data_IF_982406319680
#
_entry.id   IF_982406319680
#
_cell.length_a   1.000
_cell.length_b   1.000
_cell.length_c   1.000
_cell.angle_alpha   90.00
_cell.angle_beta   90.00
_cell.angle_gamma   90.00
#
_symmetry.space_group_name_H-M   'P 1'
#
loop_
_entity.id
_entity.type
_entity.pdbx_description
1 polymer ?
#
# COMPACT_ATOMS: atom_id res chain seq x y z
N UNK A 1 10.52 -6.53 30.78
CA UNK A 1 9.77 -7.77 29.98
C UNK A 1 10.78 -9.03 29.32
N UNK A 2 10.23 -10.01 29.40
CA UNK A 2 11.08 -10.96 28.87
C UNK A 2 10.84 -11.12 27.39
N UNK A 3 12.34 -10.89 26.54
CA UNK A 3 12.55 -10.37 25.28
C UNK A 3 12.98 -11.87 24.68
N UNK A 4 12.24 -12.46 23.98
CA UNK A 4 12.69 -14.04 23.13
C UNK A 4 12.69 -13.66 21.99
N UNK A 5 13.70 -13.51 21.14
CA UNK A 5 14.47 -14.07 20.28
C UNK A 5 14.39 -15.60 19.56
N UNK A 6 13.81 -15.40 18.02
CA UNK A 6 13.87 -17.00 17.59
C UNK A 6 14.40 -16.27 16.17
N UNK A 7 15.95 -16.67 16.11
CA UNK A 7 16.68 -16.30 14.59
C UNK A 7 17.31 -17.61 14.09
N UNK A 8 17.58 -17.78 12.74
CA UNK A 8 18.68 -18.41 11.96
C UNK A 8 17.74 -19.67 12.32
N UNK A 9 16.87 -20.15 12.47
CA UNK A 9 16.30 -21.14 12.48
C UNK A 9 15.83 -22.29 11.08
N UNK A 10 15.88 -23.57 10.28
CA UNK A 10 15.50 -24.00 9.57
C UNK A 10 14.72 -24.91 10.13
N UNK A 11 13.39 -24.76 9.33
CA UNK A 11 12.11 -25.41 10.02
C UNK A 11 11.24 -26.23 8.82
N UNK A 12 11.42 -27.98 8.92
CA UNK A 12 10.94 -28.18 7.59
C UNK A 12 9.56 -29.30 7.90
N UNK A 13 8.97 -29.97 7.02
CA UNK A 13 8.02 -31.02 6.93
C UNK A 13 7.03 -30.86 8.20
N UNK A 14 6.71 -29.82 8.67
CA UNK A 14 5.68 -29.66 9.93
C UNK A 14 4.04 -30.22 9.62
N UNK A 15 3.48 -30.49 10.22
CA UNK A 15 2.30 -30.80 10.17
C UNK A 15 1.40 -29.70 10.69
N UNK A 16 2.01 -28.66 11.39
CA UNK A 16 1.44 -28.05 12.04
C UNK A 16 2.38 -26.95 11.79
N UNK A 17 1.93 -25.89 12.48
CA UNK A 17 2.37 -24.03 12.29
C UNK A 17 4.11 -24.27 12.67
N UNK A 18 5.01 -23.80 11.85
CA UNK A 18 6.16 -23.44 11.98
C UNK A 18 7.02 -23.41 12.83
N UNK A 19 6.07 -21.74 13.28
CA UNK A 19 6.21 -21.01 14.52
C UNK A 19 5.37 -20.31 14.95
N UNK A 20 4.53 -20.94 16.28
CA UNK A 20 3.43 -20.32 17.06
C UNK A 20 3.84 -19.71 18.01
N UNK A 21 3.24 -18.42 17.85
CA UNK A 21 3.35 -17.69 19.52
C UNK A 21 1.86 -17.06 19.79
N UNK A 22 1.63 -17.24 20.89
CA UNK A 22 0.04 -17.51 21.54
C UNK A 22 0.25 -16.10 23.03
N UNK A 23 -0.27 -15.57 23.61
CA UNK A 23 -0.70 -15.47 24.96
C UNK A 23 -1.31 -16.61 25.47
N UNK A 24 -1.14 -17.52 26.78
CA UNK A 24 -1.35 -18.72 27.12
C UNK A 24 -2.73 -18.12 27.58
N UNK A 25 -3.59 -18.16 27.51
CA UNK A 25 -5.17 -18.16 28.21
C UNK A 25 -5.40 -17.43 29.36
N UNK A 26 -4.38 -16.66 29.97
CA UNK A 26 -4.39 -16.18 31.60
C UNK A 26 -4.93 -14.76 31.52
N UNK A 27 -6.20 -14.59 32.16
CA UNK A 27 -6.50 -13.05 32.18
C UNK A 27 -6.09 -12.12 32.93
N UNK A 28 -5.00 -12.60 33.19
CA UNK A 28 -3.28 -11.74 33.61
C UNK A 28 -3.40 -9.75 32.99
N UNK A 29 -3.03 -9.01 33.29
CA UNK A 29 -2.74 -7.62 32.56
C UNK A 29 -1.34 -8.22 32.03
N UNK A 30 -1.07 -8.67 31.47
CA UNK A 30 0.03 -8.31 30.04
C UNK A 30 1.45 -8.74 30.93
N UNK A 31 2.81 -9.33 29.95
CA UNK A 31 3.08 -8.39 29.05
C UNK A 31 3.08 -8.17 27.99
N UNK A 32 3.72 -7.37 26.97
CA UNK A 32 3.57 -7.98 25.74
C UNK A 32 4.44 -8.43 25.31
N UNK A 33 4.36 -9.14 24.63
CA UNK A 33 5.02 -10.32 23.87
C UNK A 33 6.13 -9.29 23.21
N UNK A 34 7.38 -9.10 23.66
CA UNK A 34 8.75 -8.45 22.87
C UNK A 34 8.96 -9.77 22.17
N UNK A 35 8.41 -10.07 20.87
CA UNK A 35 9.36 -11.56 20.48
C UNK A 35 9.66 -10.49 19.10
N UNK A 36 11.14 -11.55 18.99
CA UNK A 36 11.40 -11.18 17.36
C UNK A 36 11.73 -12.56 16.97
N UNK A 37 11.26 -12.46 15.80
CA UNK A 37 11.26 -13.51 14.27
C UNK A 37 12.08 -13.03 13.61
N UNK A 38 13.61 -13.34 13.19
CA UNK A 38 14.41 -13.10 12.01
C UNK A 38 14.96 -14.08 11.78
N UNK A 39 14.96 -13.97 10.16
CA UNK A 39 16.17 -15.25 9.43
C UNK A 39 15.74 -16.33 9.39
N UNK A 40 14.62 -16.80 9.80
CA UNK A 40 14.19 -18.37 9.68
C UNK A 40 13.95 -18.48 8.40
N UNK A 41 13.88 -20.07 7.94
CA UNK A 41 13.69 -20.54 7.21
C UNK A 41 12.67 -21.63 7.30
N UNK A 42 11.53 -21.46 6.83
CA UNK A 42 10.31 -22.51 7.24
C UNK A 42 9.69 -22.90 5.92
N UNK A 43 9.62 -24.22 5.76
CA UNK A 43 8.64 -24.54 4.51
C UNK A 43 8.04 -26.17 4.60
N UNK A 44 7.66 -26.16 3.40
CA UNK A 44 6.60 -27.26 3.73
C UNK A 44 5.43 -27.73 4.91
N UNK A 45 4.94 -26.65 5.51
CA UNK A 45 4.46 -26.70 6.63
C UNK A 45 2.71 -26.72 6.47
N UNK A 46 2.32 -28.63 6.67
CA UNK A 46 1.34 -29.03 5.87
C UNK A 46 0.19 -29.29 7.01
N UNK A 47 -0.49 -28.37 7.23
CA UNK A 47 -1.20 -28.00 8.10
C UNK A 47 -2.31 -29.09 8.26
N UNK A 48 -3.70 -29.55 8.91
CA UNK A 48 -4.88 -29.72 8.90
C UNK A 48 -5.80 -28.66 7.63
N UNK A 49 -6.85 -29.06 7.56
CA UNK A 49 -7.54 -28.31 6.70
C UNK A 49 -8.38 -27.04 7.45
N UNK A 50 -7.12 -26.50 8.32
CA UNK A 50 -7.74 -25.10 8.82
C UNK A 50 -6.48 -24.19 8.89
N UNK A 51 -6.50 -22.76 9.24
CA UNK A 51 -5.86 -21.42 9.34
C UNK A 51 -4.34 -21.42 9.52
N UNK A 52 -5.04 -21.85 11.48
CA UNK A 52 -3.56 -22.11 11.93
C UNK A 52 -2.85 -22.73 12.24
N UNK A 53 -3.10 -24.23 11.54
CA UNK A 53 -2.05 -25.62 11.63
C UNK A 53 -1.47 -25.51 10.40
N UNK A 54 -1.94 -24.69 9.19
CA UNK A 54 -0.87 -24.44 7.92
C UNK A 54 -0.30 -23.69 7.98
N UNK A 55 -0.03 -22.63 8.98
CA UNK A 55 0.93 -21.21 9.14
C UNK A 55 2.11 -21.47 8.61
N UNK A 56 3.28 -21.13 8.15
CA UNK A 56 4.64 -20.65 8.58
C UNK A 56 5.14 -20.08 9.84
N UNK A 57 4.08 -19.36 9.87
CA UNK A 57 4.16 -18.30 11.27
C UNK A 57 2.70 -18.32 11.76
N UNK A 58 2.22 -18.45 12.79
CA UNK A 58 1.13 -18.12 13.56
C UNK A 58 0.98 -17.27 14.49
N UNK A 59 0.89 -16.00 14.68
CA UNK A 59 0.21 -15.21 15.98
C UNK A 59 -1.02 -15.22 16.34
N UNK A 60 -1.11 -15.19 17.64
CA UNK A 60 -2.48 -15.11 17.99
C UNK A 60 -3.11 -15.45 19.21
N UNK A 61 -4.14 -15.59 19.70
CA UNK A 61 -4.75 -15.84 21.00
C UNK A 61 -5.58 -17.57 20.32
N UNK A 62 -5.48 -18.28 21.76
CA UNK A 62 -6.45 -19.75 21.09
C UNK A 62 -7.42 -18.78 21.07
N UNK A 63 -8.47 -19.59 20.62
CA UNK A 63 -10.15 -19.07 20.75
C UNK A 63 -10.55 -20.61 21.18
N UNK A 64 -9.91 -20.24 22.41
CA UNK A 64 -10.96 -21.27 23.47
C UNK A 64 -12.14 -20.76 23.06
N UNK A 65 -13.35 -21.99 22.89
CA UNK A 65 -14.64 -21.48 22.22
C UNK A 65 -15.14 -20.84 23.72
N UNK A 66 -14.91 -20.38 25.29
CA UNK A 66 -15.77 -19.87 26.14
C UNK A 66 -15.18 -18.54 27.01
N UNK A 67 -14.15 -18.47 26.41
CA UNK A 67 -13.63 -16.91 27.69
C UNK A 67 -14.03 -15.57 26.53
N UNK A 68 -15.07 -14.90 26.53
CA UNK A 68 -15.19 -13.84 25.82
C UNK A 68 -13.57 -12.77 26.20
N UNK A 69 -13.70 -12.56 24.78
CA UNK A 69 -12.55 -11.67 23.94
C UNK A 69 -11.11 -11.76 25.02
N UNK A 70 -9.97 -12.07 24.23
CA UNK A 70 -8.74 -12.76 24.70
C UNK A 70 -8.16 -11.07 24.46
N UNK A 71 -6.95 -11.03 25.13
CA UNK A 71 -5.73 -10.05 24.94
C UNK A 71 -5.40 -10.32 24.00
N UNK A 72 -5.29 -8.92 22.71
CA UNK A 72 -4.16 -9.15 21.64
C UNK A 72 -2.76 -9.32 21.87
N UNK A 73 -2.31 -10.56 20.91
CA UNK A 73 -0.34 -10.31 20.87
C UNK A 73 -0.54 -9.20 20.50
N UNK A 74 0.80 -8.83 20.95
CA UNK A 74 0.94 -6.95 21.03
C UNK A 74 2.52 -7.07 20.43
N UNK A 75 3.13 -6.29 19.71
CA UNK A 75 4.20 -5.77 19.86
C UNK A 75 5.59 -6.13 19.43
N UNK A 76 5.54 -7.73 19.14
CA UNK A 76 6.32 -8.38 18.15
C UNK A 76 6.80 -7.94 16.87
N UNK A 77 7.94 -8.64 16.43
CA UNK A 77 8.53 -8.03 15.06
C UNK A 77 9.01 -9.10 14.32
N UNK A 78 9.21 -9.34 13.17
CA UNK A 78 9.02 -10.42 12.38
C UNK A 78 9.72 -10.06 10.91
N UNK A 79 11.26 -10.62 10.93
CA UNK A 79 12.05 -9.75 9.55
C UNK A 79 13.04 -10.85 8.90
N UNK A 80 13.06 -10.92 7.63
CA UNK A 80 14.19 -11.44 7.07
C UNK A 80 13.65 -13.12 7.36
N UNK A 81 12.41 -13.47 7.52
CA UNK A 81 12.05 -14.52 7.20
C UNK A 81 12.02 -15.10 5.64
N UNK A 82 11.96 -16.42 5.71
CA UNK A 82 12.19 -17.26 4.12
C UNK A 82 10.54 -18.30 4.56
N UNK A 83 9.82 -17.90 4.21
CA UNK A 83 8.47 -18.77 4.43
C UNK A 83 8.08 -19.22 2.78
N UNK A 84 8.61 -20.59 2.50
CA UNK A 84 8.06 -21.10 1.51
C UNK A 84 7.38 -22.34 1.51
N UNK A 85 6.94 -22.79 0.55
CA UNK A 85 5.71 -24.09 0.62
C UNK A 85 4.82 -24.00 1.59
N UNK A 86 4.66 -23.50 2.57
CA UNK A 86 3.43 -23.29 3.27
C UNK A 86 2.15 -22.85 3.11
N UNK A 87 1.28 -23.63 3.59
CA UNK A 87 -0.23 -23.18 3.42
C UNK A 87 -0.72 -22.02 3.75
N UNK A 88 -0.34 -21.77 4.37
CA UNK A 88 -0.44 -20.15 4.75
C UNK A 88 0.81 -19.47 5.40
N UNK A 89 1.50 -18.44 4.65
CA UNK A 89 2.72 -17.88 5.31
C UNK A 89 2.58 -17.50 6.38
N UNK A 90 2.39 -16.37 6.70
CA UNK A 90 2.25 -15.58 8.06
C UNK A 90 0.68 -15.73 8.36
N UNK A 91 -0.03 -16.15 9.64
CA UNK A 91 -1.58 -15.74 10.23
C UNK A 91 -1.62 -15.39 11.61
N UNK A 92 -2.47 -13.84 11.15
CA UNK A 92 -2.78 -13.43 12.77
C UNK A 92 -3.63 -12.81 13.11
N UNK A 93 -4.33 -13.45 14.37
CA UNK A 93 -5.82 -13.98 14.63
C UNK A 93 -5.40 -12.77 16.43
N UNK A 94 -6.46 -11.63 16.88
CA UNK A 94 -6.86 -10.79 17.26
C UNK A 94 -5.04 -10.31 17.94
N UNK A 95 -4.52 -9.69 17.25
CA UNK A 95 -3.22 -9.22 17.19
C UNK A 95 -2.93 -8.03 16.75
N UNK A 96 -2.19 -6.55 17.63
CA UNK A 96 -2.46 -5.30 17.32
C UNK A 96 -0.79 -5.30 17.17
N UNK A 97 -0.47 -4.11 16.85
CA UNK A 97 0.87 -3.07 16.74
C UNK A 97 2.56 -4.26 17.17
N UNK A 98 2.02 -5.15 15.76
CA UNK A 98 2.92 -6.02 15.07
C UNK A 98 3.67 -5.62 13.86
N UNK A 99 5.26 -5.58 13.81
CA UNK A 99 6.07 -5.34 12.92
C UNK A 99 6.36 -6.33 12.06
N UNK A 100 5.50 -6.19 10.47
CA UNK A 100 6.13 -7.14 9.74
C UNK A 100 7.07 -6.34 8.50
N UNK A 101 7.79 -6.70 8.58
CA UNK A 101 8.99 -6.29 7.03
C UNK A 101 10.14 -6.94 6.57
N UNK A 102 10.61 -7.05 5.40
CA UNK A 102 11.80 -7.88 4.85
C UNK A 102 11.63 -9.45 4.80
N UNK A 103 10.24 -10.03 5.25
CA UNK A 103 10.11 -11.22 4.89
C UNK A 103 9.39 -11.89 3.53
N UNK A 104 10.08 -13.14 2.76
CA UNK A 104 10.03 -13.61 1.82
C UNK A 104 8.74 -14.23 2.38
N UNK A 105 7.37 -14.40 1.66
CA UNK A 105 6.49 -15.24 1.78
C UNK A 105 6.09 -15.44 0.51
N UNK A 106 6.70 -16.58 -0.12
CA UNK A 106 6.02 -17.64 -1.11
C UNK A 106 5.00 -18.66 -1.02
N UNK A 107 4.08 -18.63 -1.26
CA UNK A 107 3.05 -19.93 -1.01
C UNK A 107 3.31 -20.58 -2.18
N UNK A 108 4.13 -21.57 -1.84
CA UNK A 108 4.43 -23.31 -2.57
C UNK A 108 3.30 -24.03 -2.49
N UNK A 109 2.33 -24.28 -2.00
CA UNK A 109 1.34 -24.87 -1.97
C UNK A 109 -0.15 -24.88 -1.77
N UNK A 110 -0.82 -24.46 -3.38
CA UNK A 110 -2.45 -24.42 -3.88
C UNK A 110 -3.05 -23.24 -3.34
N UNK A 111 -3.84 -22.51 -4.02
CA UNK A 111 -5.11 -21.68 -4.24
C UNK A 111 -5.49 -20.81 -2.81
N UNK A 112 -4.87 -20.95 -2.25
CA UNK A 112 -4.70 -20.10 -0.90
C UNK A 112 -4.24 -18.95 -0.93
N UNK A 113 -4.71 -17.03 -0.63
CA UNK A 113 -4.23 -16.38 -0.21
C UNK A 113 -2.83 -16.45 0.67
N UNK A 114 -1.40 -16.13 0.66
CA UNK A 114 -0.76 -15.78 2.01
C UNK A 114 -2.11 -14.83 2.87
N UNK A 115 -2.96 -15.10 3.46
CA UNK A 115 -3.15 -14.21 4.58
C UNK A 115 -2.46 -14.09 5.59
N UNK A 116 -2.42 -12.48 5.34
CA UNK A 116 -2.04 -11.26 6.82
C UNK A 116 -3.27 -10.91 7.37
N UNK A 117 -4.03 -11.16 8.04
CA UNK A 117 -4.80 -10.39 8.79
C UNK A 117 -4.09 -9.36 9.83
N UNK A 118 -3.49 -8.05 8.74
CA UNK A 118 -2.90 -6.96 10.66
C UNK A 118 -4.12 -5.71 9.40
N UNK A 119 -4.19 -5.22 10.24
CA UNK A 119 -5.02 -3.63 10.40
C UNK A 119 -4.29 -2.82 9.28
N UNK A 120 -2.82 -2.71 9.02
CA UNK A 120 -2.07 -1.91 7.98
C UNK A 120 -0.80 -3.10 7.64
N UNK A 121 -1.09 -2.98 6.40
CA UNK A 121 0.05 -4.30 6.03
C UNK A 121 1.50 -3.14 5.18
N UNK A 122 2.34 -3.57 5.42
CA UNK A 122 3.40 -3.02 5.20
C UNK A 122 4.11 -3.22 3.76
N UNK A 123 3.44 -3.25 2.80
CA UNK A 123 4.44 -4.15 1.33
C UNK A 123 5.75 -3.51 0.81
N UNK A 124 5.97 -2.52 1.66
CA UNK A 124 7.55 -1.82 1.37
C UNK A 124 8.76 -3.15 1.40
N UNK A 125 8.55 -3.80 2.44
CA UNK A 125 9.54 -4.47 3.13
C UNK A 125 9.52 -6.27 3.00
N UNK A 126 7.85 -6.60 2.56
CA UNK A 126 8.02 -8.16 2.31
C UNK A 126 7.70 -8.16 0.85
N UNK A 127 8.26 -9.85 0.47
CA UNK A 127 8.08 -10.15 -0.91
C UNK A 127 6.74 -11.45 -0.97
N UNK A 128 5.65 -11.04 -1.66
CA UNK A 128 4.42 -11.91 -1.39
C UNK A 128 4.32 -12.85 -2.68
N UNK A 129 5.58 -13.43 -3.22
CA UNK A 129 5.34 -13.91 -3.97
C UNK A 129 5.16 -13.91 -5.62
N UNK A 130 4.76 -12.58 -6.10
CA UNK A 130 4.47 -12.18 -6.76
C UNK A 130 4.86 -10.75 -6.45
N UNK A 131 5.20 -9.90 -8.62
CA UNK A 131 5.90 -8.81 -8.77
C UNK A 131 4.75 -7.81 -8.99
N UNK A 132 3.53 -8.69 -8.81
CA UNK A 132 1.94 -8.13 -9.52
C UNK A 132 1.50 -7.48 -8.29
N UNK A 133 1.19 -5.81 -8.26
CA UNK A 133 0.57 -5.38 -6.68
C UNK A 133 -1.01 -6.09 -7.16
N UNK A 134 -1.58 -6.22 -7.80
CA UNK A 134 -2.76 -6.18 -7.94
C UNK A 134 -2.78 -7.93 -7.82
N UNK A 135 -2.74 -8.48 -8.03
CA UNK A 135 -2.30 -9.96 -7.23
C UNK A 135 -2.51 -9.78 -5.65
N UNK A 136 -1.52 -9.22 -5.06
CA UNK A 136 -1.54 -8.75 -3.78
C UNK A 136 -2.82 -8.54 -2.95
N UNK A 137 -3.38 -7.37 -3.66
CA UNK A 137 -4.22 -6.78 -3.25
C UNK A 137 -5.30 -7.65 -2.65
N UNK A 138 -6.15 -8.62 -3.96
CA UNK A 138 -6.47 -9.64 -3.71
C UNK A 138 -6.43 -10.74 -2.83
N UNK A 139 -5.14 -10.73 -2.32
CA UNK A 139 -4.72 -12.03 -1.27
C UNK A 139 -4.53 -11.64 -0.05
N UNK A 140 -4.29 -10.05 0.66
CA UNK A 140 -4.42 -9.54 1.95
C UNK A 140 -6.18 -9.31 2.10
N UNK A 141 -6.30 -9.33 3.70
CA UNK A 141 -7.67 -8.94 4.04
C UNK A 141 -7.64 -7.37 5.03
N UNK A 142 -6.74 -6.37 4.37
CA UNK A 142 -6.15 -5.48 4.67
C UNK A 142 -5.80 -4.23 3.99
N UNK A 143 -5.42 -3.05 4.25
CA UNK A 143 -5.00 -1.49 3.48
C UNK A 143 -3.68 -2.01 2.88
N UNK A 144 -3.34 -2.07 1.95
CA UNK A 144 -2.04 -2.64 1.42
C UNK A 144 -1.45 -1.28 1.08
N UNK A 145 0.00 -0.74 1.78
CA UNK A 145 0.49 0.07 1.36
C UNK A 145 1.66 0.04 -0.25
N UNK A 146 1.28 0.44 -1.13
CA UNK A 146 1.90 0.01 -2.19
C UNK A 146 3.06 1.53 -2.69
N UNK A 147 3.31 2.80 -1.49
CA UNK A 147 4.21 3.39 -2.00
C UNK A 147 5.57 2.92 -2.40
N UNK A 148 6.08 1.99 -1.95
CA UNK A 148 7.58 1.35 -2.37
C UNK A 148 7.54 0.88 -3.72
N UNK A 149 6.15 -0.04 -4.35
CA UNK A 149 6.55 -0.45 -5.88
C UNK A 149 6.53 0.32 -6.50
N UNK A 150 6.10 1.54 -6.47
CA UNK A 150 6.64 2.87 -7.44
C UNK A 150 7.72 3.22 -7.29
N UNK A 151 8.49 1.78 -7.74
CA UNK A 151 10.27 2.22 -7.73
C UNK A 151 11.06 3.53 -8.58
N UNK A 152 9.72 4.41 -9.11
CA UNK A 152 10.26 5.75 -8.51
C UNK A 152 9.27 6.75 -7.84
N UNK A 153 9.12 7.28 -6.33
CA UNK A 153 8.71 7.94 -6.14
C UNK A 153 8.13 8.47 -6.99
N UNK A 154 6.55 8.73 -7.08
CA UNK A 154 6.03 9.45 -8.33
C UNK A 154 6.52 11.08 -6.76
N UNK A 155 7.03 11.76 -7.76
CA UNK A 155 7.33 13.27 -6.99
C UNK A 155 5.83 13.97 -7.32
N UNK A 156 4.95 13.30 -6.52
CA UNK A 156 3.53 14.15 -6.40
C UNK A 156 3.76 15.34 -6.49
N UNK A 157 2.69 15.97 -7.51
CA UNK A 157 2.44 15.60 -8.45
C UNK A 157 3.22 15.35 -9.92
N UNK A 158 3.14 14.43 -10.83
CA UNK A 158 3.65 13.79 -11.62
C UNK A 158 3.06 14.07 -13.06
N UNK A 159 3.63 14.80 -14.07
CA UNK A 159 3.11 14.59 -15.45
C UNK A 159 4.09 13.59 -16.36
N UNK A 160 3.26 13.46 -17.13
CA UNK A 160 3.63 12.38 -18.29
C UNK A 160 4.83 12.95 -19.24
N UNK A 161 5.31 14.16 -19.15
CA UNK A 161 5.91 14.65 -19.97
C UNK A 161 6.99 16.28 -19.30
N UNK A 162 7.69 16.41 -19.65
CA UNK A 162 8.29 17.66 -19.26
C UNK A 162 8.35 18.81 -20.12
N UNK A 163 7.62 18.91 -21.43
CA UNK A 163 7.77 19.74 -22.61
C UNK A 163 6.31 19.21 -23.24
N UNK A 164 5.26 19.88 -23.43
CA UNK A 164 4.95 19.98 -24.66
C UNK A 164 4.00 20.77 -25.26
N UNK A 165 3.18 20.44 -26.21
CA UNK A 165 2.52 21.57 -27.54
C UNK A 165 1.65 22.25 -27.47
N UNK A 166 0.95 23.10 -28.06
CA UNK A 166 -0.74 22.92 -28.54
C UNK A 166 -1.30 21.77 -28.99
N UNK A 167 -2.40 21.43 -27.99
CA UNK A 167 -2.92 19.99 -29.21
C UNK A 167 -2.53 18.80 -28.47
N UNK A 168 -1.60 19.30 -27.71
CA UNK A 168 -1.09 18.08 -26.63
C UNK A 168 -2.18 17.60 -25.27
N UNK A 169 -2.22 16.31 -25.34
CA UNK A 169 -2.68 15.79 -24.00
C UNK A 169 -1.81 15.81 -23.04
N UNK A 170 -2.23 16.73 -21.97
CA UNK A 170 -1.12 15.99 -20.41
C UNK A 170 -2.06 15.02 -19.47
N UNK A 171 -1.67 14.21 -19.02
CA UNK A 171 -1.67 13.60 -18.15
C UNK A 171 -1.41 14.12 -16.85
N UNK A 172 -1.50 13.69 -15.60
CA UNK A 172 -1.28 14.51 -14.28
C UNK A 172 -1.53 12.72 -13.52
N UNK A 173 -0.78 12.05 -12.92
CA UNK A 173 -0.42 10.84 -11.41
C UNK A 173 0.01 11.85 -10.46
N UNK A 174 -1.46 11.86 -9.44
CA UNK A 174 -0.78 11.89 -7.99
C UNK A 174 -1.37 11.07 -6.86
N UNK A 175 -0.30 10.56 -6.02
CA UNK A 175 -0.88 9.45 -5.37
C UNK A 175 -1.34 10.29 -3.97
N UNK A 176 -2.50 9.43 -3.49
CA UNK A 176 -3.24 10.28 -2.34
C UNK A 176 -3.89 9.06 -1.58
N UNK A 177 -3.25 8.34 -0.98
CA UNK A 177 -3.44 6.87 0.17
C UNK A 177 -4.87 7.48 0.86
N UNK A 178 -5.42 8.56 1.48
CA UNK A 178 -6.38 9.34 2.02
C UNK A 178 -7.68 8.95 1.39
N UNK A 179 -7.70 9.43 0.09
CA UNK A 179 -8.75 9.03 -0.72
C UNK A 179 -8.87 7.64 -1.40
N UNK A 180 -8.33 6.67 -1.09
CA UNK A 180 -8.37 5.52 -1.23
C UNK A 180 -9.33 4.61 -0.49
N UNK A 181 -10.21 4.45 -0.28
CA UNK A 181 -11.08 4.34 1.05
C UNK A 181 -11.88 2.99 0.33
N UNK A 182 -12.45 2.58 -0.90
CA UNK A 182 -13.09 1.55 -1.17
C UNK A 182 -11.85 0.11 -2.08
N UNK A 183 -11.54 -1.04 -0.98
CA UNK A 183 -10.81 -1.73 -1.49
C UNK A 183 -10.82 -2.63 -2.93
N UNK A 184 -12.09 -2.71 -3.11
CA UNK A 184 -12.68 -3.67 -4.01
C UNK A 184 -13.53 -2.41 -5.40
N UNK A 185 -13.39 -0.94 -5.02
CA UNK A 185 -13.43 -0.64 -6.24
C UNK A 185 -12.15 0.82 -6.05
N UNK A 186 -12.72 1.46 -7.85
CA UNK A 186 -11.81 2.85 -7.67
C UNK A 186 -12.42 4.13 -6.99
N UNK A 187 -11.43 5.06 -6.39
CA UNK A 187 -12.18 6.18 -5.76
C UNK A 187 -11.77 7.34 -6.53
N UNK A 188 -12.40 8.33 -6.10
CA UNK A 188 -12.15 9.33 -7.01
C UNK A 188 -12.05 10.49 -5.88
N UNK A 189 -11.01 11.44 -6.23
CA UNK A 189 -11.14 12.96 -5.79
C UNK A 189 -12.05 13.58 -6.71
N UNK A 190 -12.93 14.25 -5.71
CA UNK A 190 -14.16 15.32 -6.30
C UNK A 190 -13.58 16.30 -6.36
N UNK A 191 -14.09 17.40 -6.96
CA UNK A 191 -14.13 18.63 -7.67
C UNK A 191 -13.92 19.84 -6.48
N UNK A 192 -15.53 19.03 -6.01
CA UNK A 192 -16.18 20.21 -4.90
C UNK A 192 -15.17 20.07 -3.60
N UNK A 193 -14.18 19.21 -3.16
CA UNK A 193 -13.38 19.86 -2.15
C UNK A 193 -12.62 21.08 -1.94
N UNK A 194 -13.05 22.07 -1.47
CA UNK A 194 -12.29 23.22 -1.20
C UNK A 194 -11.13 22.97 -1.82
N UNK A 195 -10.85 24.26 -3.14
CA UNK A 195 -9.50 23.99 -4.14
C UNK A 195 -8.54 22.90 -4.06
N UNK A 196 -8.69 21.48 -4.08
CA UNK A 196 -8.23 20.85 -4.15
C UNK A 196 -7.07 20.36 -5.20
N UNK A 197 -6.97 20.51 -6.34
CA UNK A 197 -6.40 20.13 -7.98
C UNK A 197 -7.12 21.51 -9.04
N UNK A 198 -6.23 22.56 -8.92
CA UNK A 198 -6.15 23.97 -9.78
C UNK A 198 -5.76 23.21 -10.97
N UNK A 199 -5.73 23.26 -12.06
CA UNK A 199 -4.91 23.72 -13.45
C UNK A 199 -4.93 25.15 -13.58
N UNK A 200 -3.97 25.65 -13.57
CA UNK A 200 -3.54 27.01 -14.72
C UNK A 200 -2.52 27.40 -15.57
N UNK A 201 -2.41 27.99 -16.38
CA UNK A 201 -1.18 28.51 -17.03
C UNK A 201 -0.75 30.11 -16.71
N UNK A 202 0.77 30.98 -17.11
CA UNK A 202 0.67 31.63 -17.49
C UNK A 202 -0.20 32.68 -18.20
N UNK A 203 -0.44 32.05 -19.23
CA UNK A 203 -1.74 32.26 -19.65
C UNK A 203 -2.92 32.54 -19.33
N UNK A 204 -3.37 31.45 -19.22
CA UNK A 204 -5.16 31.03 -18.58
C UNK A 204 -4.56 31.04 -16.62
N UNK A 205 -4.70 32.12 -16.18
CA UNK A 205 -4.47 32.20 -14.77
C UNK A 205 -6.09 31.92 -13.96
N UNK A 206 -7.23 31.56 -15.11
CA UNK A 206 -8.11 31.35 -14.76
C UNK A 206 -8.18 29.73 -13.89
N UNK A 207 -8.10 29.39 -15.09
CA UNK A 207 -7.35 27.59 -15.05
C UNK A 207 -8.66 26.84 -15.05
N UNK A 208 -8.95 25.82 -14.33
CA UNK A 208 -9.96 24.65 -14.01
C UNK A 208 -9.51 23.95 -12.87
N UNK A 209 -10.55 23.46 -12.18
CA UNK A 209 -10.59 22.12 -10.96
C UNK A 209 -10.53 21.29 -11.49
N UNK A 210 -9.95 20.15 -11.45
CA UNK A 210 -9.88 18.52 -11.94
C UNK A 210 -10.44 17.72 -10.66
N UNK A 211 -11.23 16.82 -11.10
CA UNK A 211 -11.44 15.59 -10.99
C UNK A 211 -10.26 14.20 -11.38
N UNK A 212 -9.78 13.52 -9.76
CA UNK A 212 -9.15 12.79 -10.30
C UNK A 212 -9.61 11.31 -10.12
N UNK A 213 -9.32 10.10 -10.69
CA UNK A 213 -9.85 8.89 -10.82
C UNK A 213 -8.61 8.19 -10.58
N UNK A 214 -9.09 7.13 -9.37
CA UNK A 214 -8.22 6.03 -9.26
C UNK A 214 -7.85 5.13 -10.91
N UNK A 215 -6.75 4.84 -10.78
CA UNK A 215 -5.57 4.08 -12.07
C UNK A 215 -6.30 2.52 -11.78
N UNK A 216 -6.42 2.17 -10.88
CA UNK A 216 -6.94 1.19 -10.30
C UNK A 216 -7.73 1.02 -9.05
N UNK A 217 -8.35 -0.58 -8.61
CA UNK A 217 -8.64 -0.72 -7.62
C UNK A 217 -7.87 -0.45 -6.42
N UNK A 218 -8.04 0.14 -5.21
CA UNK A 218 -6.70 0.12 -4.53
C UNK A 218 -5.35 0.28 -4.41
N UNK A 219 -5.43 1.34 -5.67
CA UNK A 219 -3.70 1.92 -5.72
C UNK A 219 -3.45 2.76 -5.43
N UNK A 220 -4.23 3.68 -4.81
CA UNK A 220 -3.96 5.16 -3.85
C UNK A 220 -3.26 6.07 -5.01
N UNK A 221 -3.31 5.66 -6.30
CA UNK A 221 -2.69 6.43 -7.82
C UNK A 221 -3.67 6.72 -8.10
N UNK A 222 -4.05 8.35 -8.28
CA UNK A 222 -5.12 8.90 -9.27
C UNK A 222 -4.91 9.57 -9.88
N UNK A 223 -5.45 9.70 -11.12
CA UNK A 223 -4.72 10.30 -12.58
C UNK A 223 -6.08 11.10 -13.12
N UNK A 224 -5.94 12.22 -14.40
CA UNK A 224 -6.62 12.87 -15.15
C UNK A 224 -6.14 13.23 -16.41
N UNK A 225 -6.81 13.32 -17.73
CA UNK A 225 -6.03 14.16 -18.57
C UNK A 225 -6.68 15.25 -19.30
N UNK A 226 -6.16 16.13 -19.51
CA UNK A 226 -6.82 17.46 -20.09
C UNK A 226 -6.29 17.96 -21.61
N UNK A 227 -6.79 18.42 -22.52
CA UNK A 227 -5.76 18.87 -23.78
C UNK A 227 -5.35 20.41 -23.37
N UNK A 228 -4.53 20.69 -24.08
CA UNK A 228 -3.81 22.20 -24.46
C UNK A 228 -4.65 22.64 -25.21
N UNK A 229 -4.57 23.92 -25.25
CA UNK A 229 -5.67 24.40 -26.27
C UNK A 229 -4.85 25.99 -26.55
N UNK A 230 -5.35 26.57 -27.85
CA UNK A 230 -5.04 28.03 -28.36
C UNK A 230 -5.79 29.11 -27.45
N UNK A 231 -5.68 29.95 -26.38
CA UNK A 231 -5.94 30.78 -25.33
C UNK A 231 -7.10 31.45 -25.49
N UNK A 232 -7.67 31.13 -26.98
CA UNK A 232 -8.66 31.90 -26.96
C UNK A 232 -10.07 31.23 -26.61
N UNK A 233 -10.63 31.39 -25.19
CA UNK A 233 -11.58 30.58 -24.85
C UNK A 233 -11.95 29.21 -24.68
N UNK A 234 -10.81 28.45 -23.52
CA UNK A 234 -10.74 27.57 -23.04
C UNK A 234 -11.81 26.95 -22.83
N UNK A 235 -12.51 25.91 -23.40
CA UNK A 235 -13.03 25.00 -22.86
C UNK A 235 -13.29 24.48 -21.14
N UNK A 236 -14.41 23.90 -20.74
CA UNK A 236 -14.58 23.22 -19.58
C UNK A 236 -13.42 22.37 -19.71
N UNK A 237 -12.40 21.84 -18.58
CA UNK A 237 -11.51 20.83 -18.44
C UNK A 237 -10.26 21.42 -19.72
N UNK A 238 -10.22 22.33 -20.68
CA UNK A 238 -9.03 22.61 -21.32
C UNK A 238 -8.46 23.76 -20.85
N UNK A 239 -7.07 23.80 -21.08
CA UNK A 239 -5.89 24.88 -20.65
C UNK A 239 -5.75 25.31 -21.94
N UNK A 240 -5.74 26.87 -21.88
CA UNK A 240 -5.06 28.03 -22.62
C UNK A 240 -3.74 27.99 -22.71
N UNK A 241 -2.86 27.97 -23.68
CA UNK A 241 -1.68 27.99 -23.24
C UNK A 241 -0.95 28.63 -24.51
N UNK A 242 -0.01 29.88 -24.36
CA UNK A 242 0.71 29.99 -25.52
C UNK A 242 2.44 29.64 -25.39
N UNK A 243 3.24 29.70 -26.51
CA UNK A 243 4.70 29.34 -26.32
C UNK A 243 5.13 30.29 -25.40
N UNK A 244 5.94 29.55 -24.98
CA UNK A 244 6.92 29.53 -23.47
C UNK A 244 5.86 29.68 -22.37
N UNK A 245 4.32 29.16 -22.46
CA UNK A 245 3.97 29.28 -20.88
C UNK A 245 4.38 28.45 -19.93
N UNK A 246 4.35 28.90 -18.55
CA UNK A 246 4.31 27.65 -17.58
C UNK A 246 2.82 26.95 -17.28
N UNK A 247 2.81 25.70 -17.03
CA UNK A 247 1.63 25.33 -15.89
C UNK A 247 2.03 24.73 -14.56
N UNK A 248 0.80 25.52 -14.26
CA UNK A 248 0.92 25.25 -13.03
C UNK A 248 -0.14 23.99 -12.43
N UNK A 249 0.37 22.92 -11.28
CA UNK A 249 -0.89 21.98 -11.09
C UNK A 249 -0.64 22.17 -9.45
N UNK A 250 -1.78 22.86 -8.53
CA UNK A 250 -1.81 22.85 -7.32
C UNK A 250 -2.61 22.15 -6.99
N UNK A 251 -2.27 21.58 -5.69
CA UNK A 251 -2.82 20.53 -5.02
C UNK A 251 -2.20 20.34 -3.77
N UNK A 252 -3.53 19.69 -2.67
CA UNK A 252 -2.80 19.08 -1.28
C UNK A 252 -3.28 18.15 -1.45
N UNK A 253 -2.10 17.12 -1.72
CA UNK A 253 -1.86 15.66 -0.87
C UNK A 253 -1.66 15.62 -0.07
N UNK A 254 -2.18 15.99 1.44
CA UNK A 254 -2.09 15.36 2.64
C UNK A 254 -0.96 14.78 3.47
N UNK A 255 -0.68 14.30 2.53
CA UNK A 255 0.42 13.19 2.61
C UNK A 255 2.26 14.23 2.98
N UNK A 256 2.67 15.20 2.14
CA UNK A 256 3.55 15.77 2.38
C UNK A 256 3.51 17.25 3.24
N UNK A 257 4.26 17.21 4.15
CA UNK A 257 4.17 18.35 5.62
C UNK A 257 5.10 19.43 5.02
N UNK A 258 5.38 19.56 3.57
CA UNK A 258 6.22 20.70 3.48
C UNK A 258 5.60 21.53 2.16
N UNK A 259 5.13 23.06 2.63
CA UNK A 259 3.82 23.44 1.56
C UNK A 259 4.60 24.46 0.75
N UNK A 260 5.73 23.53 -0.23
CA UNK A 260 5.55 24.33 -1.55
C UNK A 260 4.86 23.72 -2.50
N UNK A 261 3.65 24.61 -3.31
CA UNK A 261 2.98 23.81 -4.21
C UNK A 261 4.60 23.58 -5.32
N UNK A 262 4.29 22.38 -5.84
CA UNK A 262 5.05 21.76 -7.51
C UNK A 262 4.65 23.09 -8.13
N UNK A 263 5.90 23.52 -8.86
CA UNK A 263 5.84 24.16 -10.29
C UNK A 263 7.00 23.57 -11.00
N UNK A 264 6.34 23.48 -12.52
CA UNK A 264 6.68 22.75 -13.50
C UNK A 264 7.04 23.91 -14.60
N UNK A 265 7.60 24.02 -15.18
CA UNK A 265 8.14 24.63 -16.34
C UNK A 265 8.15 24.21 -17.52
N UNK A 266 6.71 24.39 -18.69
CA UNK A 266 6.68 24.25 -19.33
C UNK A 266 7.79 24.55 -20.75
N UNK A 267 8.29 24.28 -21.42
CA UNK A 267 9.82 25.18 -22.60
C UNK A 267 8.75 24.32 -24.36
N UNK A 268 7.43 25.73 -24.78
CA UNK A 268 7.28 25.10 -25.60
C UNK A 268 8.23 24.98 -26.84
N UNK A 269 8.06 23.80 -27.30
CA UNK A 269 9.24 23.83 -28.85
C UNK A 269 8.78 24.13 -29.97
N UNK A 270 9.37 25.49 -30.78
CA UNK A 270 8.26 25.07 -32.05
C UNK A 270 8.85 24.70 -33.20
N UNK A 271 7.79 24.11 -33.63
CA UNK A 271 8.40 23.62 -35.04
C UNK A 271 8.92 24.34 -35.84
#
# INVERSE_FOLDING_TARGET
GSHLTINDNEIYDMNSAGIYISDNDDPSPYPPTDITVSGNIISWVNGGWMDSEGAGIYVGTSMAIDTMNPSPVIGNRFTYNDIDGCLVGMFFLNSADNEVYYNNIENGLNNYAPTISLDILDAEYNYWGTDEPSEIALLADGIVDYYPWLQNAIEDPNFDSWFYSTGDTVTVTVYDPYYNEDPIRTDTIPEDVDDYFDVYSTTDEAGFEMKLTETGINTGLFTESFPLVEPVEPGPLELGVNDEDIIYFYGYPLAIVDNAAPVITTNLVED
#
